data_IF_806981988328
#
_entry.id   IF_806981988328
#
_cell.length_a   1.000
_cell.length_b   1.000
_cell.length_c   1.000
_cell.angle_alpha   90.00
_cell.angle_beta   90.00
_cell.angle_gamma   90.00
#
_symmetry.space_group_name_H-M   'P 1'
#
loop_
_entity.id
_entity.type
_entity.pdbx_description
1 polymer ?
#
# COMPACT_ATOMS: atom_id res chain seq x y z
N UNK A 1 80.27 95.92 89.62
CA UNK A 1 79.06 95.40 88.26
C UNK A 1 79.35 94.58 87.69
N UNK A 2 81.40 94.56 87.16
CA UNK A 2 81.24 93.19 86.81
C UNK A 2 81.34 91.78 86.96
N UNK A 3 81.99 91.89 88.31
CA UNK A 3 81.44 90.87 89.78
C UNK A 3 79.69 90.19 89.53
N UNK A 4 78.82 90.92 89.66
CA UNK A 4 77.40 91.22 90.22
C UNK A 4 77.08 90.29 88.44
N UNK A 5 77.54 90.35 87.15
CA UNK A 5 77.47 89.85 85.93
C UNK A 5 78.27 88.55 85.99
N UNK A 6 79.04 87.80 86.41
CA UNK A 6 79.58 86.88 86.51
C UNK A 6 79.05 85.54 87.77
N UNK A 7 78.55 86.38 88.76
CA UNK A 7 77.51 85.62 89.97
C UNK A 7 76.48 85.28 89.26
N UNK A 8 76.02 86.16 88.35
CA UNK A 8 74.26 85.54 87.40
C UNK A 8 75.00 84.51 86.49
N UNK A 9 76.07 84.48 85.76
CA UNK A 9 76.29 83.66 84.59
C UNK A 9 76.62 82.40 85.42
N UNK A 10 76.99 82.47 86.69
CA UNK A 10 77.37 81.07 87.51
C UNK A 10 76.10 80.67 87.80
N UNK A 11 74.95 81.50 87.88
CA UNK A 11 73.71 81.03 88.79
C UNK A 11 73.04 80.07 87.42
N UNK A 12 72.81 81.01 86.05
CA UNK A 12 72.20 80.46 85.13
C UNK A 12 73.27 78.95 84.51
N UNK A 13 74.33 78.72 84.85
CA UNK A 13 74.75 77.41 84.28
C UNK A 13 74.56 76.51 85.33
N UNK A 14 74.42 76.92 86.57
CA UNK A 14 74.22 76.09 87.70
C UNK A 14 72.53 75.31 87.46
N UNK A 15 71.69 76.15 86.95
CA UNK A 15 70.13 75.66 86.65
C UNK A 15 69.73 75.52 85.45
N UNK A 16 69.90 74.71 84.48
CA UNK A 16 69.94 74.67 82.69
C UNK A 16 69.87 73.29 82.68
N UNK A 17 69.32 72.40 83.26
CA UNK A 17 68.60 70.86 82.95
C UNK A 17 69.08 70.32 81.76
N UNK A 18 69.69 69.74 81.54
CA UNK A 18 70.32 68.57 79.76
C UNK A 18 69.07 67.70 79.99
N UNK A 19 68.60 67.97 79.25
CA UNK A 19 66.98 67.16 78.61
C UNK A 19 68.39 66.35 77.50
N UNK A 20 68.67 65.29 77.85
CA UNK A 20 68.73 64.04 77.02
C UNK A 20 67.06 63.56 76.20
N UNK A 21 67.05 63.95 75.39
CA UNK A 21 65.86 63.57 74.48
C UNK A 21 66.62 61.83 73.98
N UNK A 22 66.48 60.93 74.91
CA UNK A 22 66.51 59.14 73.65
C UNK A 22 65.44 59.28 73.03
N UNK A 23 65.74 60.11 71.84
CA UNK A 23 65.01 59.98 70.46
C UNK A 23 65.08 58.44 70.04
N UNK A 24 64.11 57.26 70.20
CA UNK A 24 64.12 56.03 69.83
C UNK A 24 64.90 56.29 67.75
N UNK A 25 65.97 55.49 67.63
CA UNK A 25 66.20 56.09 66.46
C UNK A 25 65.33 56.23 65.11
N UNK A 26 65.02 56.77 64.44
CA UNK A 26 63.89 57.10 63.73
C UNK A 26 63.70 55.87 62.86
N UNK A 27 62.53 55.75 62.99
CA UNK A 27 62.33 54.49 61.57
C UNK A 27 62.69 54.49 60.36
N UNK A 28 63.98 53.86 59.52
CA UNK A 28 64.25 53.63 58.78
C UNK A 28 63.25 54.05 57.37
N UNK A 29 63.28 54.91 57.32
CA UNK A 29 62.24 55.09 55.37
C UNK A 29 62.49 54.49 53.89
N UNK A 30 64.00 53.98 54.21
CA UNK A 30 64.85 53.54 53.66
C UNK A 30 64.30 51.99 53.26
N UNK A 31 64.09 51.43 54.57
CA UNK A 31 63.76 49.93 54.97
C UNK A 31 62.08 50.17 54.69
N UNK A 32 61.24 50.62 55.08
CA UNK A 32 59.79 50.66 54.60
C UNK A 32 59.28 51.41 53.10
N UNK A 33 60.31 52.03 52.22
CA UNK A 33 60.15 51.98 51.21
C UNK A 33 60.40 51.04 50.53
N UNK A 34 61.41 50.30 50.88
CA UNK A 34 61.66 49.03 50.19
C UNK A 34 60.88 47.83 50.06
N UNK A 35 60.10 47.72 51.40
CA UNK A 35 59.47 47.00 51.96
C UNK A 35 57.91 47.72 51.07
N UNK A 36 57.13 48.28 51.06
CA UNK A 36 56.52 49.17 49.99
C UNK A 36 56.72 48.53 48.18
N UNK A 37 57.75 48.52 48.22
CA UNK A 37 58.23 48.36 46.72
C UNK A 37 58.31 46.78 46.55
N UNK A 38 58.70 45.92 47.29
CA UNK A 38 58.71 44.65 47.34
C UNK A 38 57.29 43.74 47.09
N UNK A 39 56.78 44.59 48.06
CA UNK A 39 54.92 44.52 48.53
C UNK A 39 54.08 44.37 46.56
N UNK A 40 54.27 45.59 46.41
CA UNK A 40 54.04 46.27 45.09
C UNK A 40 54.51 45.79 44.00
N UNK A 41 55.81 44.81 43.78
CA UNK A 41 55.92 44.26 43.25
C UNK A 41 55.91 42.82 42.91
N UNK A 42 55.63 41.93 44.38
CA UNK A 42 55.06 40.97 44.22
C UNK A 42 53.30 40.85 44.33
N UNK A 43 52.62 41.96 44.25
CA UNK A 43 51.47 41.95 43.97
C UNK A 43 51.46 42.61 42.07
N UNK A 44 52.51 43.02 41.62
CA UNK A 44 52.15 43.39 40.38
C UNK A 44 52.96 42.01 39.25
N UNK A 45 53.27 41.11 40.01
CA UNK A 45 53.47 39.61 39.35
C UNK A 45 52.42 39.05 40.01
N UNK A 46 52.01 38.66 41.16
CA UNK A 46 50.70 38.15 41.31
C UNK A 46 49.29 38.34 40.23
N UNK A 47 49.38 39.46 39.84
CA UNK A 47 48.20 39.96 38.84
C UNK A 47 48.48 39.65 37.56
N UNK A 48 49.58 40.05 37.43
CA UNK A 48 50.61 39.14 36.00
C UNK A 48 49.89 37.33 35.69
N UNK A 49 50.35 36.80 37.00
CA UNK A 49 49.70 35.31 36.73
C UNK A 49 48.65 35.09 37.02
N UNK A 50 47.82 35.35 37.70
CA UNK A 50 46.56 35.67 37.44
C UNK A 50 45.30 36.11 36.29
N UNK A 51 46.30 37.24 35.99
CA UNK A 51 45.63 37.92 34.54
C UNK A 51 45.76 36.39 33.44
N UNK A 52 47.28 35.82 33.51
CA UNK A 52 47.81 34.71 32.47
C UNK A 52 46.59 33.80 32.68
N UNK A 53 46.22 33.54 33.77
CA UNK A 53 45.68 32.25 33.85
C UNK A 53 43.94 32.36 33.44
N UNK A 54 43.95 33.22 34.09
CA UNK A 54 42.18 33.79 33.70
C UNK A 54 42.05 33.97 32.03
N UNK A 55 42.74 34.63 31.47
CA UNK A 55 42.93 34.28 30.07
C UNK A 55 43.16 32.75 29.14
N UNK A 56 43.92 32.01 29.81
CA UNK A 56 44.41 31.01 29.69
C UNK A 56 43.14 29.84 29.86
N UNK A 57 42.34 30.26 30.85
CA UNK A 57 41.20 29.61 30.92
C UNK A 57 39.92 30.02 30.13
N UNK A 58 39.83 31.21 30.10
CA UNK A 58 39.35 32.00 28.92
C UNK A 58 39.25 31.02 27.64
N UNK A 59 40.64 30.79 27.03
CA UNK A 59 40.65 30.40 25.94
C UNK A 59 40.31 29.39 25.79
N UNK A 60 40.65 28.72 26.93
CA UNK A 60 40.01 26.92 26.94
C UNK A 60 38.84 26.87 26.83
N UNK A 61 37.79 27.68 27.61
CA UNK A 61 36.84 27.44 27.52
C UNK A 61 35.60 27.67 26.37
N UNK A 62 36.37 28.72 25.59
CA UNK A 62 35.91 29.07 24.15
C UNK A 62 36.51 27.79 23.26
N UNK A 63 37.76 27.30 23.61
CA UNK A 63 38.18 26.08 22.16
C UNK A 63 37.17 24.94 22.63
N UNK A 64 36.91 24.81 23.65
CA UNK A 64 36.11 23.78 24.39
C UNK A 64 34.75 23.81 23.68
N UNK A 65 34.00 25.06 23.75
CA UNK A 65 32.91 25.25 23.12
C UNK A 65 32.45 25.30 21.67
N UNK A 66 33.81 25.86 20.78
CA UNK A 66 33.79 25.86 19.23
C UNK A 66 33.92 23.93 18.59
N UNK A 67 35.08 22.92 20.00
CA UNK A 67 35.17 21.92 19.14
C UNK A 67 33.76 21.32 19.56
N UNK A 68 33.19 21.67 20.98
CA UNK A 68 31.40 21.04 21.04
C UNK A 68 30.70 21.22 19.76
N UNK A 69 30.30 22.72 19.40
CA UNK A 69 29.71 23.04 18.43
C UNK A 69 30.21 22.47 16.94
N UNK A 70 31.22 22.63 16.35
CA UNK A 70 31.91 21.83 15.28
C UNK A 70 31.74 20.08 15.25
N UNK A 71 31.47 19.37 16.15
CA UNK A 71 31.05 18.04 16.40
C UNK A 71 29.84 17.85 16.40
N UNK A 72 29.30 19.12 17.18
CA UNK A 72 27.69 19.12 16.65
C UNK A 72 27.32 19.42 15.64
N UNK A 73 27.63 20.09 14.69
CA UNK A 73 27.26 20.55 13.69
C UNK A 73 27.62 19.79 12.29
N UNK A 74 28.61 18.83 12.59
CA UNK A 74 28.93 17.43 11.45
C UNK A 74 28.41 16.51 12.04
N UNK A 75 27.88 16.30 13.30
CA UNK A 75 26.26 15.18 13.61
C UNK A 75 25.21 15.57 12.70
N UNK A 76 25.21 16.88 12.98
CA UNK A 76 23.69 17.06 12.17
C UNK A 76 24.00 17.24 10.56
N UNK A 77 25.30 17.68 10.00
CA UNK A 77 25.22 17.52 8.66
C UNK A 77 25.37 16.26 7.99
N UNK A 78 25.67 14.97 9.07
CA UNK A 78 25.48 13.84 8.60
C UNK A 78 24.28 13.21 8.76
N UNK A 79 23.26 14.09 9.94
CA UNK A 79 22.24 12.97 9.94
C UNK A 79 20.71 13.63 8.60
N UNK A 80 21.22 14.94 7.88
CA UNK A 80 21.01 16.12 6.97
C UNK A 80 21.17 14.66 6.07
N UNK A 81 22.49 14.91 5.82
CA UNK A 81 22.85 13.50 4.59
C UNK A 81 22.13 12.42 4.56
N UNK A 82 21.60 11.99 5.45
CA UNK A 82 21.34 10.63 6.13
C UNK A 82 19.80 10.33 5.66
N UNK A 83 18.70 10.99 5.93
CA UNK A 83 17.48 11.61 5.68
C UNK A 83 17.20 11.65 4.39
N UNK A 84 18.44 12.45 3.72
CA UNK A 84 18.81 12.45 1.79
C UNK A 84 18.35 11.76 1.29
N UNK A 85 19.46 10.71 1.67
CA UNK A 85 19.57 9.27 1.62
C UNK A 85 17.99 8.59 1.30
N UNK A 86 17.90 8.41 2.57
CA UNK A 86 16.45 7.78 3.08
C UNK A 86 14.95 8.39 1.91
N UNK A 87 15.14 9.88 2.14
CA UNK A 87 13.71 10.04 0.60
C UNK A 87 14.16 10.05 -0.35
N UNK A 88 15.52 9.60 -1.24
CA UNK A 88 16.01 8.99 -2.28
C UNK A 88 15.54 7.93 -2.61
N UNK A 89 16.05 6.89 -1.26
CA UNK A 89 15.55 5.26 -1.48
C UNK A 89 13.66 5.43 -1.12
N UNK A 90 13.01 5.54 -0.52
CA UNK A 90 11.69 6.09 -0.41
C UNK A 90 11.19 6.13 -1.83
N UNK A 91 11.70 7.93 -2.38
CA UNK A 91 11.32 8.04 -3.75
C UNK A 91 11.34 7.15 -4.93
N UNK A 92 12.41 6.49 -4.88
CA UNK A 92 12.28 5.29 -5.77
C UNK A 92 11.97 3.52 -5.55
N UNK A 93 11.50 3.59 -4.09
CA UNK A 93 10.43 2.68 -3.93
C UNK A 93 8.87 2.92 -3.93
N UNK A 94 8.61 4.17 -4.05
CA UNK A 94 7.05 4.34 -4.38
C UNK A 94 7.63 4.73 -5.86
N UNK A 95 8.35 4.76 -6.77
CA UNK A 95 7.80 5.10 -8.59
C UNK A 95 8.08 3.55 -8.56
N UNK A 96 8.84 2.34 -8.06
CA UNK A 96 9.33 1.16 -8.59
C UNK A 96 7.06 0.42 -8.29
N UNK A 97 6.87 0.86 -6.71
CA UNK A 97 5.81 0.82 -7.16
C UNK A 97 4.89 0.87 -7.94
N UNK A 98 4.85 2.05 -8.08
CA UNK A 98 3.79 2.98 -8.99
C UNK A 98 3.69 1.91 -10.32
N UNK A 99 4.68 1.62 -10.33
CA UNK A 99 5.35 0.86 -12.16
C UNK A 99 4.96 -0.78 -11.87
N UNK A 100 5.12 -0.98 -10.90
CA UNK A 100 3.97 -2.60 -10.58
C UNK A 100 2.92 -2.83 -10.20
N UNK A 101 2.49 -1.18 -9.48
CA UNK A 101 0.56 -1.64 -10.22
C UNK A 101 0.49 -1.21 -11.52
N UNK A 102 0.94 -0.24 -12.56
CA UNK A 102 0.77 -0.37 -14.04
C UNK A 102 0.85 -1.83 -14.49
N UNK A 103 1.88 -2.27 -14.19
CA UNK A 103 1.59 -3.18 -14.81
C UNK A 103 0.79 -4.38 -14.44
N UNK A 104 0.41 -4.48 -13.09
CA UNK A 104 -0.93 -5.48 -12.86
C UNK A 104 -2.08 -4.97 -13.54
N UNK A 105 -2.37 -3.46 -13.24
CA UNK A 105 -3.69 -3.11 -14.01
C UNK A 105 -3.75 -3.71 -15.41
N UNK A 106 -2.54 -3.46 -15.94
CA UNK A 106 -2.64 -3.91 -17.67
C UNK A 106 -3.02 -5.06 -17.65
N UNK A 107 -2.09 -5.84 -16.76
CA UNK A 107 -2.53 -7.56 -17.25
C UNK A 107 -3.67 -8.22 -16.46
N UNK A 108 -4.22 -7.53 -15.40
CA UNK A 108 -5.67 -7.64 -15.20
C UNK A 108 -7.06 -7.37 -16.48
N UNK A 109 -6.42 -5.72 -17.19
CA UNK A 109 -7.05 -5.12 -18.55
C UNK A 109 -7.14 -6.34 -19.25
N UNK A 110 -5.90 -7.00 -19.82
CA UNK A 110 -5.49 -7.85 -20.63
C UNK A 110 -6.22 -9.21 -20.51
N UNK A 111 -6.31 -9.95 -19.19
CA UNK A 111 -7.24 -10.96 -18.75
C UNK A 111 -8.50 -10.80 -18.96
N UNK A 112 -8.99 -10.00 -18.27
CA UNK A 112 -10.30 -9.51 -18.31
C UNK A 112 -10.70 -9.52 -19.93
N UNK A 113 -10.40 -8.49 -20.59
CA UNK A 113 -10.24 -8.53 -22.18
C UNK A 113 -10.15 -9.82 -22.91
N UNK A 114 -9.29 -10.81 -22.92
CA UNK A 114 -9.21 -12.23 -23.14
C UNK A 114 -10.76 -13.19 -22.67
N UNK A 115 -11.09 -12.86 -21.54
CA UNK A 115 -11.85 -13.48 -21.14
C UNK A 115 -12.96 -13.63 -21.66
N UNK A 116 -13.42 -11.75 -21.74
CA UNK A 116 -14.70 -11.27 -22.64
C UNK A 116 -14.99 -12.21 -23.92
N UNK A 117 -13.64 -12.02 -24.51
CA UNK A 117 -13.75 -12.41 -26.15
C UNK A 117 -13.97 -13.97 -26.14
N UNK A 118 -13.48 -14.86 -25.28
CA UNK A 118 -14.02 -16.29 -24.68
C UNK A 118 -15.52 -16.28 -24.90
N UNK A 119 -15.67 -15.16 -23.83
CA UNK A 119 -17.51 -15.70 -23.82
C UNK A 119 -17.84 -15.15 -25.10
N UNK A 120 -17.67 -14.08 -25.54
CA UNK A 120 -18.64 -13.94 -26.93
C UNK A 120 -18.05 -15.22 -27.97
N UNK A 121 -16.99 -15.54 -27.63
CA UNK A 121 -16.98 -16.88 -28.84
C UNK A 121 -18.00 -17.89 -28.60
N UNK A 122 -17.96 -18.25 -27.41
CA UNK A 122 -18.84 -18.97 -26.81
C UNK A 122 -20.08 -19.37 -26.81
N UNK A 123 -20.77 -17.64 -26.54
CA UNK A 123 -22.03 -17.88 -26.88
C UNK A 123 -22.36 -17.52 -28.39
N UNK A 124 -21.18 -17.36 -28.96
CA UNK A 124 -21.55 -17.61 -31.18
C UNK A 124 -21.98 -18.60 -30.91
N UNK A 125 -21.30 -19.40 -30.48
CA UNK A 125 -21.32 -21.41 -31.00
C UNK A 125 -22.73 -21.53 -30.48
N UNK A 126 -23.09 -21.17 -29.10
CA UNK A 126 -24.55 -21.57 -28.17
C UNK A 126 -25.47 -21.00 -29.16
N UNK A 127 -25.36 -19.98 -29.66
CA UNK A 127 -26.50 -19.30 -30.72
C UNK A 127 -26.59 -19.91 -32.03
N UNK A 128 -25.42 -20.50 -32.44
CA UNK A 128 -25.35 -21.31 -33.58
C UNK A 128 -26.15 -22.22 -33.52
N UNK A 129 -25.36 -23.55 -32.63
CA UNK A 129 -25.89 -24.60 -31.83
C UNK A 129 -27.44 -24.39 -31.69
N UNK A 130 -28.33 -23.36 -31.12
CA UNK A 130 -29.94 -23.27 -30.81
C UNK A 130 -30.41 -23.06 -32.07
N UNK A 131 -29.59 -22.68 -32.86
CA UNK A 131 -30.38 -22.47 -34.17
C UNK A 131 -30.34 -23.32 -34.81
N UNK A 132 -29.39 -24.26 -35.27
CA UNK A 132 -29.71 -25.66 -35.77
C UNK A 132 -30.45 -26.60 -35.03
N UNK A 133 -30.60 -26.75 -33.79
CA UNK A 133 -31.81 -27.60 -33.21
C UNK A 133 -33.54 -27.10 -33.16
N UNK A 134 -33.16 -25.63 -33.64
CA UNK A 134 -34.59 -25.42 -34.23
C UNK A 134 -35.11 -25.46 -35.32
N UNK A 135 -34.09 -25.59 -35.97
CA UNK A 135 -34.30 -25.82 -37.45
C UNK A 135 -34.60 -27.48 -37.66
N UNK A 136 -33.64 -28.06 -37.00
CA UNK A 136 -33.90 -29.76 -37.06
C UNK A 136 -34.88 -30.14 -36.14
N UNK A 137 -35.85 -29.15 -35.27
CA UNK A 137 -36.90 -29.65 -34.67
C UNK A 137 -38.22 -28.76 -35.86
N UNK A 138 -37.89 -27.88 -36.54
CA UNK A 138 -39.19 -27.99 -37.30
C UNK A 138 -38.82 -28.66 -38.74
N UNK A 139 -37.83 -29.33 -39.24
CA UNK A 139 -37.52 -30.39 -40.07
C UNK A 139 -38.61 -31.96 -39.43
N UNK A 140 -38.16 -31.99 -38.37
CA UNK A 140 -38.56 -33.14 -37.68
C UNK A 140 -40.57 -33.23 -37.73
N UNK A 141 -41.00 -32.01 -37.15
CA UNK A 141 -42.50 -31.54 -37.56
C UNK A 141 -43.13 -31.88 -38.41
N UNK A 142 -42.06 -31.01 -39.39
CA UNK A 142 -42.67 -31.35 -41.02
C UNK A 142 -42.48 -32.75 -41.41
N UNK A 143 -41.88 -33.51 -41.12
CA UNK A 143 -41.38 -34.75 -41.42
C UNK A 143 -42.75 -35.30 -41.56
N UNK A 144 -42.98 -35.05 -39.73
CA UNK A 144 -44.30 -35.77 -39.58
C UNK A 144 -45.39 -36.15 -40.22
N UNK A 145 -45.39 -34.65 -40.52
CA UNK A 145 -46.77 -34.05 -40.94
C UNK A 145 -46.54 -34.84 -42.86
N UNK A 146 -45.68 -35.03 -43.45
CA UNK A 146 -45.97 -35.64 -44.39
C UNK A 146 -46.02 -37.02 -44.39
N UNK A 147 -45.21 -37.62 -43.17
CA UNK A 147 -45.36 -39.43 -42.75
C UNK A 147 -46.92 -39.65 -42.43
N UNK A 148 -47.73 -38.66 -41.95
CA UNK A 148 -49.39 -38.94 -41.82
C UNK A 148 -49.70 -38.67 -43.03
N UNK A 149 -49.66 -38.02 -43.93
CA UNK A 149 -50.38 -37.78 -44.99
C UNK A 149 -49.84 -39.20 -45.68
N UNK A 150 -49.02 -39.56 -46.09
CA UNK A 150 -48.16 -40.91 -46.33
C UNK A 150 -49.04 -41.67 -45.95
N UNK A 151 -49.23 -41.99 -44.55
CA UNK A 151 -50.25 -43.30 -43.90
C UNK A 151 -51.41 -42.99 -44.47
N UNK A 152 -51.55 -41.93 -43.94
CA UNK A 152 -53.44 -41.58 -44.94
C UNK A 152 -54.05 -42.14 -45.99
N UNK A 153 -52.84 -42.11 -46.98
CA UNK A 153 -52.90 -41.92 -48.50
C UNK A 153 -52.60 -43.75 -48.45
N UNK A 154 -51.82 -44.02 -47.73
CA UNK A 154 -51.61 -45.82 -47.90
C UNK A 154 -52.73 -46.42 -47.18
N UNK A 155 -53.38 -45.96 -46.36
CA UNK A 155 -54.64 -46.47 -45.60
C UNK A 155 -56.12 -46.93 -46.86
N UNK A 156 -56.10 -45.66 -47.36
CA UNK A 156 -57.11 -45.55 -48.18
C UNK A 156 -57.20 -46.54 -49.42
N UNK A 157 -55.60 -46.11 -50.15
CA UNK A 157 -55.66 -47.89 -50.80
C UNK A 157 -55.85 -48.58 -50.82
N UNK A 158 -55.23 -49.31 -49.11
CA UNK A 158 -55.39 -50.65 -48.97
C UNK A 158 -56.98 -51.00 -48.53
N UNK A 159 -57.91 -49.84 -48.21
CA UNK A 159 -59.57 -50.11 -48.54
C UNK A 159 -59.83 -50.31 -49.77
N UNK A 160 -58.90 -49.68 -50.61
CA UNK A 160 -59.86 -50.19 -52.05
C UNK A 160 -59.29 -51.38 -52.63
N UNK A 161 -58.09 -51.64 -52.47
CA UNK A 161 -57.66 -52.86 -52.33
C UNK A 161 -58.29 -53.96 -52.22
N UNK A 162 -58.94 -53.69 -50.97
CA UNK A 162 -60.11 -54.97 -49.88
C UNK A 162 -61.12 -54.87 -50.65
N UNK A 163 -62.01 -54.05 -51.29
CA UNK A 163 -62.95 -54.03 -51.54
C UNK A 163 -62.86 -53.97 -53.58
N UNK A 164 -61.84 -53.88 -54.42
CA UNK A 164 -61.27 -54.82 -55.39
C UNK A 164 -61.42 -56.17 -55.06
N UNK A 165 -60.76 -56.73 -54.17
CA UNK A 165 -60.44 -57.99 -54.07
C UNK A 165 -61.78 -58.45 -53.36
N UNK A 166 -62.92 -58.26 -52.80
CA UNK A 166 -64.26 -58.89 -52.44
C UNK A 166 -64.95 -58.60 -53.44
N UNK A 167 -64.87 -57.83 -54.25
CA UNK A 167 -65.74 -57.73 -55.71
C UNK A 167 -65.01 -58.86 -56.62
N UNK A 168 -64.07 -59.17 -56.92
CA UNK A 168 -63.77 -59.95 -57.84
C UNK A 168 -63.38 -61.68 -57.44
N UNK A 169 -63.80 -61.35 -55.97
CA UNK A 169 -64.28 -63.16 -55.13
C UNK A 169 -65.43 -63.46 -55.06
N UNK A 170 -66.26 -62.69 -55.88
CA UNK A 170 -67.99 -62.68 -56.36
C UNK A 170 -69.03 -62.22 -55.23
N UNK A 171 -68.49 -61.64 -54.01
CA UNK A 171 -69.19 -60.89 -53.13
C UNK A 171 -69.88 -59.81 -53.56
N UNK A 172 -71.52 -59.72 -53.08
CA UNK A 172 -72.24 -58.65 -53.25
C UNK A 172 -72.00 -57.50 -52.91
N UNK A 173 -71.48 -56.09 -53.18
CA UNK A 173 -71.75 -55.35 -52.36
C UNK A 173 -72.86 -54.52 -52.64
N UNK A 174 -72.68 -53.97 -51.09
CA UNK A 174 -74.05 -53.83 -50.37
C UNK A 174 -74.00 -52.75 -49.97
N UNK A 175 -74.77 -51.24 -50.26
CA UNK A 175 -74.72 -49.54 -49.95
C UNK A 175 -74.50 -49.60 -48.55
N UNK A 176 -74.24 -50.23 -47.41
CA UNK A 176 -74.03 -50.43 -46.46
C UNK A 176 -73.10 -50.86 -46.22
N UNK A 177 -71.91 -51.22 -46.87
CA UNK A 177 -70.43 -51.72 -46.47
C UNK A 177 -69.85 -50.00 -46.75
N UNK A 178 -70.20 -49.34 -47.93
CA UNK A 178 -69.60 -47.89 -47.90
C UNK A 178 -69.97 -47.09 -46.72
N UNK A 179 -70.79 -47.35 -45.70
CA UNK A 179 -70.92 -46.66 -44.23
C UNK A 179 -70.37 -46.92 -43.10
N UNK A 180 -69.84 -48.54 -43.19
CA UNK A 180 -69.48 -48.73 -41.76
C UNK A 180 -67.70 -48.69 -41.96
N UNK A 181 -66.77 -47.52 -42.49
CA UNK A 181 -65.74 -47.59 -42.61
C UNK A 181 -65.15 -46.88 -41.81
N UNK A 182 -65.96 -46.43 -40.85
CA UNK A 182 -65.46 -45.87 -39.10
C UNK A 182 -64.72 -46.99 -38.59
N UNK A 183 -63.46 -47.57 -38.70
CA UNK A 183 -62.65 -48.59 -38.09
C UNK A 183 -61.70 -47.61 -37.00
N UNK A 184 -62.04 -48.00 -36.07
CA UNK A 184 -60.77 -47.25 -34.56
C UNK A 184 -59.24 -47.93 -34.95
N UNK A 185 -58.38 -46.81 -34.96
CA UNK A 185 -57.11 -47.14 -34.78
C UNK A 185 -56.27 -46.73 -33.93
N UNK A 186 -55.83 -47.68 -33.65
CA UNK A 186 -54.95 -47.39 -32.23
C UNK A 186 -53.78 -46.92 -32.47
N UNK A 187 -53.48 -45.74 -31.91
CA UNK A 187 -51.74 -45.10 -32.13
C UNK A 187 -51.22 -45.34 -31.04
N UNK A 188 -50.18 -45.93 -31.10
CA UNK A 188 -48.82 -45.97 -29.68
C UNK A 188 -48.15 -45.33 -30.30
N UNK A 189 -47.77 -44.15 -29.17
CA UNK A 189 -46.74 -42.94 -29.36
C UNK A 189 -45.71 -43.96 -28.45
N UNK A 190 -44.48 -44.12 -28.72
CA UNK A 190 -43.62 -44.35 -27.73
C UNK A 190 -42.47 -43.20 -27.50
N UNK A 191 -42.37 -42.20 -26.71
CA UNK A 191 -41.52 -41.06 -26.62
C UNK A 191 -40.56 -41.68 -25.10
N UNK A 192 -39.31 -41.32 -26.45
CA UNK A 192 -37.68 -41.83 -25.77
C UNK A 192 -37.10 -40.59 -25.41
N UNK A 193 -36.76 -40.44 -23.37
CA UNK A 193 -35.81 -39.29 -22.90
C UNK A 193 -34.64 -39.82 -23.21
N UNK A 194 -33.53 -39.53 -24.24
CA UNK A 194 -32.54 -39.53 -24.39
C UNK A 194 -31.17 -38.42 -23.08
N UNK A 195 -30.41 -39.30 -22.34
CA UNK A 195 -29.58 -37.90 -21.90
C UNK A 195 -28.26 -38.72 -22.24
N UNK A 196 -27.15 -37.77 -22.90
CA UNK A 196 -25.76 -38.52 -23.50
C UNK A 196 -25.71 -39.76 -23.70
N UNK A 197 -26.67 -39.67 -24.91
CA UNK A 197 -27.00 -41.32 -26.03
C UNK A 197 -27.59 -42.79 -25.46
N UNK A 198 -27.57 -42.52 -23.58
CA UNK A 198 -28.44 -43.79 -23.15
C UNK A 198 -30.04 -43.58 -22.56
N UNK A 199 -30.40 -44.07 -23.17
CA UNK A 199 -32.40 -44.15 -22.37
C UNK A 199 -31.98 -44.06 -21.09
N UNK A 200 -32.59 -43.27 -20.76
CA UNK A 200 -33.34 -42.73 -19.51
C UNK A 200 -34.22 -43.10 -18.79
N UNK A 201 -35.30 -42.85 -19.91
CA UNK A 201 -36.28 -42.77 -19.78
C UNK A 201 -37.80 -43.21 -20.95
N UNK A 202 -37.97 -44.19 -20.92
CA UNK A 202 -39.11 -44.63 -22.05
C UNK A 202 -40.54 -44.91 -21.92
N UNK A 203 -41.29 -43.91 -21.82
CA UNK A 203 -42.80 -43.80 -21.98
C UNK A 203 -43.24 -44.54 -23.39
N UNK A 204 -44.67 -45.08 -22.88
CA UNK A 204 -45.32 -45.30 -24.39
C UNK A 204 -46.76 -45.19 -23.98
N UNK A 205 -47.37 -44.21 -24.51
CA UNK A 205 -48.74 -43.82 -24.45
C UNK A 205 -49.73 -44.45 -25.51
N UNK A 206 -50.89 -45.24 -25.06
CA UNK A 206 -51.93 -45.56 -26.50
C UNK A 206 -53.10 -44.89 -26.11
N UNK A 207 -53.55 -44.22 -27.30
CA UNK A 207 -54.14 -43.54 -27.74
C UNK A 207 -55.40 -44.42 -28.77
N UNK A 208 -56.71 -44.59 -28.31
CA UNK A 208 -57.87 -44.92 -29.37
C UNK A 208 -58.54 -43.85 -29.60
N UNK A 209 -58.30 -43.38 -31.12
CA UNK A 209 -59.17 -42.62 -31.93
C UNK A 209 -60.10 -43.36 -32.69
N UNK A 210 -61.39 -43.05 -32.28
CA UNK A 210 -62.82 -43.13 -33.40
C UNK A 210 -62.43 -42.12 -34.50
N UNK A 211 -62.62 -42.33 -35.81
CA UNK A 211 -62.83 -41.67 -37.22
C UNK A 211 -64.14 -40.85 -37.16
#
# INVERSE_FOLDING_TARGET
HDNEVMELRKQISESGVQVDVDAPKGQDLSQIMEEIRAKYEKMALKNQEELKAWHESQITEVQVQVTQNTEALQGARSEVNELRRQIQTLEIELESQKNLKGSLEGTLRDTEMRYNMEIENLNTIILQLEAELTQLRGNIQHQTQEYEALLNIKMKLEAEIATYRRLLDGGDFKLQDALEEQKKVKVMTVTQTLVDGKVVSSSTETKERKL
#
